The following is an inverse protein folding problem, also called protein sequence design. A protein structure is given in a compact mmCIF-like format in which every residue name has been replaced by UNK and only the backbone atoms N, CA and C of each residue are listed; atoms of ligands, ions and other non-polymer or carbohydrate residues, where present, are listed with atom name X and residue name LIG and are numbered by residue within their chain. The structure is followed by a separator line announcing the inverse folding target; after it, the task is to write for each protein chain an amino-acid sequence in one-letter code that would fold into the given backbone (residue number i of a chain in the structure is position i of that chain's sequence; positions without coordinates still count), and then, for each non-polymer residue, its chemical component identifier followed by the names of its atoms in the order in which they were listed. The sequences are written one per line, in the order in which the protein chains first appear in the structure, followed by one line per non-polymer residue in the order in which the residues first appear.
data_IF_275680290567
#
_entry.id   IF_275680290567
#
_cell.length_a   1.000
_cell.length_b   1.000
_cell.length_c   1.000
_cell.angle_alpha   90.00
_cell.angle_beta   90.00
_cell.angle_gamma   90.00
#
_symmetry.space_group_name_H-M   'P 1'
#
loop_
_entity.id
_entity.type
_entity.pdbx_description
1 polymer ?
#
# COMPACT_ATOMS: atom_id res chain seq x y z
N UNK A 1 1.82 13.43 13.91
CA UNK A 1 0.55 14.39 13.32
C UNK A 1 0.08 15.39 15.10
N UNK A 2 0.20 15.77 15.20
CA UNK A 2 -0.13 15.94 16.72
C UNK A 2 -1.63 17.10 16.93
N UNK A 3 -2.27 16.92 15.46
CA UNK A 3 -3.44 18.23 15.31
C UNK A 3 -3.11 19.35 14.97
N UNK A 4 -1.57 20.19 15.42
CA UNK A 4 -1.69 21.21 15.03
C UNK A 4 -1.08 21.79 13.45
N UNK A 5 -1.35 21.04 12.71
CA UNK A 5 -1.31 21.72 11.94
C UNK A 5 -2.33 21.55 11.27
N UNK A 6 -2.71 23.07 10.52
CA UNK A 6 -3.75 22.89 9.60
C UNK A 6 -4.16 23.78 8.52
N UNK A 7 -4.34 22.69 7.28
CA UNK A 7 -4.51 23.17 6.18
C UNK A 7 -5.55 24.13 6.06
N UNK A 8 -5.51 25.45 5.07
CA UNK A 8 -5.78 26.61 4.82
C UNK A 8 -7.61 25.77 4.56
N UNK A 9 -8.34 26.72 5.21
CA UNK A 9 -9.74 26.46 5.31
C UNK A 9 -10.23 25.16 5.67
N UNK A 10 -9.87 24.43 6.65
CA UNK A 10 -9.80 23.18 7.47
C UNK A 10 -11.01 23.47 8.64
N UNK A 11 -10.54 25.07 9.12
CA UNK A 11 -11.90 25.15 9.90
C UNK A 11 -13.02 25.09 9.51
N UNK A 12 -13.67 24.83 8.71
CA UNK A 12 -14.78 25.23 7.67
C UNK A 12 -15.91 23.66 7.94
N UNK A 13 -14.61 22.63 8.58
CA UNK A 13 -15.22 21.08 8.61
C UNK A 13 -14.98 20.76 9.68
N UNK A 14 -15.87 20.13 10.62
CA UNK A 14 -15.74 19.66 11.91
C UNK A 14 -15.18 18.08 11.56
N UNK A 15 -13.88 18.39 12.05
CA UNK A 15 -12.83 16.72 11.88
C UNK A 15 -13.72 15.97 13.45
N UNK A 16 -13.63 14.86 13.33
CA UNK A 16 -13.87 14.06 14.49
C UNK A 16 -12.47 14.37 15.49
N UNK A 17 -12.37 14.51 16.85
CA UNK A 17 -11.37 14.63 17.64
C UNK A 17 -10.67 13.91 17.72
N UNK A 18 -9.28 13.51 17.65
CA UNK A 18 -8.40 12.77 17.34
C UNK A 18 -8.52 11.84 18.73
N UNK A 19 -8.61 10.45 18.93
CA UNK A 19 -8.85 9.19 19.69
C UNK A 19 -7.38 8.91 19.80
N UNK A 20 -6.93 9.23 21.08
CA UNK A 20 -5.56 8.45 21.21
C UNK A 20 -5.54 6.55 21.41
N UNK A 21 -4.74 6.44 21.25
CA UNK A 21 -4.30 4.92 21.07
C UNK A 21 -4.62 4.25 23.06
N UNK A 22 -5.83 3.16 22.80
CA UNK A 22 -6.13 2.38 24.11
C UNK A 22 -5.09 2.29 24.63
N UNK A 23 -3.24 2.06 24.80
CA UNK A 23 -2.20 1.89 25.19
C UNK A 23 -1.57 2.56 25.69
N UNK A 24 -1.90 4.14 25.60
CA UNK A 24 -1.99 5.39 26.24
C UNK A 24 -0.84 6.17 25.65
N UNK A 25 0.09 5.42 24.88
CA UNK A 25 1.40 6.18 24.55
C UNK A 25 1.51 7.68 23.76
N UNK A 26 0.66 7.93 23.26
CA UNK A 26 0.24 9.26 22.46
C UNK A 26 1.27 9.30 21.05
N UNK A 27 1.58 7.91 20.35
CA UNK A 27 2.24 7.64 19.02
C UNK A 27 1.40 7.53 18.20
N UNK A 28 -0.40 6.99 18.31
CA UNK A 28 -1.22 6.56 17.15
C UNK A 28 -2.26 7.64 18.04
N UNK A 29 -3.25 8.36 17.11
CA UNK A 29 -4.38 8.85 16.81
C UNK A 29 -4.96 8.18 15.74
N UNK A 30 -6.59 8.31 16.11
CA UNK A 30 -7.31 7.56 15.33
C UNK A 30 -8.65 8.09 15.43
N UNK A 31 -9.74 8.24 14.36
CA UNK A 31 -10.73 9.49 14.00
C UNK A 31 -12.01 8.48 15.01
N UNK A 32 -11.74 7.66 15.76
CA UNK A 32 -13.06 7.00 16.30
C UNK A 32 -12.62 5.96 17.41
N UNK A 33 -13.31 5.65 18.59
CA UNK A 33 -13.01 4.86 19.68
C UNK A 33 -13.07 3.46 18.86
N UNK A 34 -14.00 3.28 17.86
CA UNK A 34 -14.51 1.85 17.50
C UNK A 34 -12.79 1.91 16.11
N UNK A 35 -12.44 3.00 15.54
CA UNK A 35 -10.82 2.73 15.27
C UNK A 35 -10.06 1.82 16.11
N UNK A 36 -9.98 2.89 16.90
CA UNK A 36 -8.60 2.71 18.28
C UNK A 36 -8.81 1.18 18.60
N UNK A 37 -10.48 0.79 18.95
CA UNK A 37 -10.12 -0.71 19.51
C UNK A 37 -10.39 -1.54 17.93
N UNK A 38 -10.74 -1.36 16.52
CA UNK A 38 -10.32 -2.37 15.70
C UNK A 38 -8.94 -2.49 15.41
N UNK A 39 -8.25 -1.67 15.38
CA UNK A 39 -6.30 -1.05 15.12
C UNK A 39 -5.83 -2.23 16.40
N UNK A 40 -6.42 -2.16 17.51
CA UNK A 40 -5.69 -2.49 18.64
C UNK A 40 -6.06 -3.91 18.33
N UNK A 41 -7.35 -4.35 18.48
CA UNK A 41 -7.52 -6.26 17.96
C UNK A 41 -6.81 -6.68 16.96
N UNK A 42 -6.69 -6.09 15.89
CA UNK A 42 -6.05 -6.43 14.83
C UNK A 42 -4.29 -6.10 14.50
N UNK A 43 -4.16 -5.60 15.34
CA UNK A 43 -2.57 -5.83 15.19
C UNK A 43 -1.48 -4.98 15.86
N UNK A 44 -3.00 -3.40 16.47
CA UNK A 44 -1.85 -2.67 17.73
C UNK A 44 -1.92 -3.50 18.81
N UNK A 45 -2.76 -3.96 19.24
CA UNK A 45 -2.38 -4.76 20.45
C UNK A 45 -0.78 -5.89 21.04
N UNK A 46 -0.42 -6.23 19.35
CA UNK A 46 0.24 -6.90 19.31
C UNK A 46 1.87 -5.88 19.34
N UNK A 47 1.68 -4.41 19.01
CA UNK A 47 2.88 -3.43 19.48
C UNK A 47 2.54 -3.03 20.36
N UNK A 48 1.76 -2.76 21.03
CA UNK A 48 1.43 -2.11 22.60
C UNK A 48 1.21 -3.50 23.51
N UNK A 49 2.40 -3.95 24.09
CA UNK A 49 2.90 -4.80 24.88
C UNK A 49 2.50 -4.42 26.51
N UNK A 50 1.56 -4.90 27.02
CA UNK A 50 1.11 -4.29 28.34
C UNK A 50 1.60 -3.89 29.33
N UNK A 51 3.13 -4.68 29.29
CA UNK A 51 4.51 -4.81 30.31
C UNK A 51 5.70 -5.28 29.81
N UNK A 52 6.26 -4.27 28.92
CA UNK A 52 7.72 -4.39 28.90
C UNK A 52 8.34 -2.82 28.89
N UNK A 53 8.36 -2.78 30.55
CA UNK A 53 9.18 -2.20 31.19
C UNK A 53 10.49 -2.93 31.35
N UNK A 54 10.96 -3.46 30.01
CA UNK A 54 12.19 -3.84 29.71
C UNK A 54 13.82 -3.08 28.54
N UNK A 55 14.64 -2.73 28.73
CA UNK A 55 15.24 -2.04 28.06
C UNK A 55 15.23 -3.03 26.34
N UNK A 56 14.79 -3.83 26.01
CA UNK A 56 14.15 -4.42 24.98
C UNK A 56 13.83 -3.59 24.13
N UNK A 57 12.55 -3.16 24.56
CA UNK A 57 11.63 -2.44 23.36
C UNK A 57 12.46 -0.81 22.79
N UNK A 58 13.37 -0.36 23.76
CA UNK A 58 14.28 0.84 23.16
C UNK A 58 15.23 -0.06 22.30
N UNK A 59 15.88 -1.30 22.17
CA UNK A 59 16.67 -1.62 22.11
C UNK A 59 15.46 -2.02 20.36
N UNK A 60 14.40 -2.52 20.08
CA UNK A 60 13.76 -3.13 19.29
C UNK A 60 13.73 -1.94 17.96
N UNK A 61 13.53 -0.48 18.94
CA UNK A 61 13.21 0.33 18.19
C UNK A 61 13.82 0.93 17.14
N UNK A 62 15.28 1.38 18.35
CA UNK A 62 16.57 1.08 17.78
C UNK A 62 16.73 0.77 16.61
N UNK A 63 16.76 -0.52 16.46
CA UNK A 63 17.20 -1.85 15.81
C UNK A 63 16.25 -1.39 14.30
N UNK A 64 15.24 -1.19 14.27
CA UNK A 64 13.98 -0.33 13.37
C UNK A 64 13.93 0.75 13.02
N UNK A 65 15.09 1.78 13.36
CA UNK A 65 15.54 3.09 13.04
C UNK A 65 16.80 2.72 12.32
N UNK A 66 17.70 1.95 12.72
CA UNK A 66 19.03 1.61 12.15
C UNK A 66 18.34 1.32 10.75
N UNK A 67 17.67 0.15 10.69
CA UNK A 67 16.97 -0.37 9.76
C UNK A 67 16.64 0.72 8.52
N UNK A 68 15.89 1.67 8.99
CA UNK A 68 15.04 2.34 8.18
C UNK A 68 16.43 3.71 7.58
N UNK A 69 17.21 3.14 8.32
CA UNK A 69 18.22 4.36 7.98
C UNK A 69 19.28 3.77 7.13
N UNK A 70 19.67 2.54 7.20
CA UNK A 70 20.21 1.93 6.45
C UNK A 70 19.78 1.74 4.92
N UNK A 71 18.33 1.66 4.89
CA UNK A 71 17.31 1.21 3.74
C UNK A 71 17.01 2.97 3.08
N UNK A 72 17.56 4.28 3.70
CA UNK A 72 17.32 5.39 3.61
C UNK A 72 18.77 5.48 2.45
N UNK A 73 19.73 5.34 3.25
CA UNK A 73 21.37 5.34 2.34
C UNK A 73 21.13 5.00 1.29
N UNK A 74 20.74 3.21 1.00
CA UNK A 74 20.84 2.88 -0.24
C UNK A 74 19.61 3.64 -1.31
N UNK A 75 19.31 4.08 -1.12
CA UNK A 75 17.87 5.08 -1.77
C UNK A 75 18.48 6.11 -2.37
N UNK A 76 18.99 6.61 -1.72
CA UNK A 76 20.02 8.15 -1.66
C UNK A 76 20.86 7.70 -2.90
N UNK A 77 21.87 7.00 -2.05
CA UNK A 77 22.85 6.01 -3.01
C UNK A 77 22.36 6.10 -4.31
N UNK A 78 21.04 5.47 -4.55
CA UNK A 78 20.82 5.19 -6.01
C UNK A 78 19.82 6.40 -6.89
N UNK A 79 19.05 6.86 -6.20
CA UNK A 79 18.43 7.73 -7.08
C UNK A 79 18.31 9.33 -6.97
N UNK A 80 19.46 9.70 -5.74
CA UNK A 80 19.42 11.19 -5.40
C UNK A 80 19.62 12.64 -6.05
N UNK A 81 18.73 12.90 -6.55
CA UNK A 81 19.04 14.80 -6.87
C UNK A 81 18.66 15.55 -5.87
N UNK A 82 19.27 16.57 -6.10
CA UNK A 82 19.54 17.82 -5.37
C UNK A 82 18.05 18.48 -5.25
N UNK A 83 17.35 18.90 -6.01
CA UNK A 83 15.54 19.20 -5.90
C UNK A 83 14.59 18.01 -5.25
N UNK A 84 15.90 16.32 -4.70
CA UNK A 84 15.17 15.59 -4.10
C UNK A 84 15.47 15.63 -2.47
N UNK A 85 16.39 16.60 -2.05
CA UNK A 85 17.21 16.58 -1.17
C UNK A 85 16.38 16.30 0.70
N UNK A 86 15.36 17.42 0.56
CA UNK A 86 14.67 17.00 1.78
C UNK A 86 13.63 15.79 1.74
N UNK A 87 13.43 15.22 1.00
CA UNK A 87 12.69 13.79 1.12
C UNK A 87 13.61 12.75 2.01
N UNK A 88 15.16 12.91 1.81
CA UNK A 88 16.37 11.95 2.37
C UNK A 88 16.11 12.53 3.92
N UNK A 89 15.16 12.86 4.73
CA UNK A 89 15.22 12.81 5.77
C UNK A 89 14.64 11.55 6.51
N UNK A 90 15.25 10.81 7.50
CA UNK A 90 14.54 9.27 8.58
C UNK A 90 13.38 9.65 8.58
N UNK A 91 12.77 10.78 8.77
CA UNK A 91 11.42 11.49 9.30
C UNK A 91 10.55 11.30 8.19
N UNK A 92 10.90 11.85 7.13
CA UNK A 92 9.78 12.04 5.60
C UNK A 92 10.52 10.23 5.21
N UNK A 93 11.55 9.98 5.37
CA UNK A 93 11.28 8.73 4.77
C UNK A 93 10.51 7.45 5.85
N UNK A 94 10.17 7.83 6.77
CA UNK A 94 9.52 6.93 7.63
C UNK A 94 7.93 7.06 7.18
N UNK A 95 7.70 8.69 7.33
CA UNK A 95 6.11 8.76 6.81
C UNK A 95 5.99 8.37 5.41
N UNK A 96 7.10 8.07 4.29
CA UNK A 96 6.90 7.79 3.00
C UNK A 96 6.55 6.01 3.08
N UNK A 97 7.11 5.35 3.96
CA UNK A 97 7.16 3.76 4.17
C UNK A 97 5.89 3.75 5.25
N UNK A 98 5.59 4.25 5.55
CA UNK A 98 4.41 4.00 6.35
C UNK A 98 3.36 4.59 5.62
N UNK A 99 3.03 5.50 4.61
CA UNK A 99 1.96 5.54 3.86
C UNK A 99 2.27 4.79 2.33
N UNK A 100 3.23 4.10 2.21
CA UNK A 100 3.38 2.93 1.58
C UNK A 100 2.69 1.58 1.74
N UNK A 101 2.99 1.21 3.09
CA UNK A 101 2.60 0.40 4.04
C UNK A 101 1.05 0.18 4.23
N UNK A 102 0.33 1.63 4.85
CA UNK A 102 -0.84 1.89 5.00
C UNK A 102 -1.96 1.65 3.76
N UNK A 103 -0.92 1.83 2.11
CA UNK A 103 -2.03 2.07 0.80
C UNK A 103 -1.43 1.05 0.26
N UNK A 104 -0.47 0.31 0.74
CA UNK A 104 -0.78 -0.86 -0.04
C UNK A 104 -2.00 -1.92 -0.72
N UNK A 105 -1.81 -1.78 -1.81
CA UNK A 105 -2.73 -2.53 -2.65
C UNK A 105 -1.80 -3.80 -3.62
N UNK A 106 -2.50 -5.18 -2.94
CA UNK A 106 -2.15 -6.06 -4.12
C UNK A 106 -2.33 -6.72 -5.13
N UNK A 107 -1.80 -6.23 -5.97
CA UNK A 107 -1.52 -6.94 -7.42
C UNK A 107 -0.89 -8.18 -7.97
N UNK A 108 -1.95 -9.15 -9.15
CA UNK A 108 -1.62 -9.89 -9.58
C UNK A 108 -2.05 -9.76 -10.99
N UNK A 109 -1.26 -10.02 -11.94
CA UNK A 109 -0.99 -9.96 -13.21
C UNK A 109 -0.98 -11.34 -13.76
N UNK A 110 -1.18 -11.91 -14.90
CA UNK A 110 -0.93 -13.41 -15.47
C UNK A 110 0.31 -13.20 -15.76
N UNK A 111 1.27 -14.72 -15.79
CA UNK A 111 2.23 -14.86 -15.86
C UNK A 111 2.71 -14.62 -17.53
N UNK A 112 3.22 -13.73 -17.73
CA UNK A 112 3.81 -13.25 -19.62
C UNK A 112 4.04 -14.15 -19.75
N UNK A 113 5.10 -15.28 -19.17
CA UNK A 113 5.81 -16.44 -19.96
C UNK A 113 4.31 -17.49 -20.01
N UNK A 114 3.41 -17.51 -19.40
CA UNK A 114 2.12 -18.40 -20.00
C UNK A 114 1.48 -17.62 -21.40
N UNK A 115 1.17 -16.47 -21.25
CA UNK A 115 0.88 -15.51 -21.91
C UNK A 115 1.56 -15.95 -23.59
N UNK A 116 3.01 -15.80 -23.41
CA UNK A 116 3.23 -15.96 -24.42
C UNK A 116 3.65 -17.15 -25.42
N UNK A 117 3.79 -18.42 -24.05
CA UNK A 117 3.38 -20.31 -24.69
C UNK A 117 2.12 -20.26 -25.36
N UNK A 118 1.12 -19.42 -24.53
CA UNK A 118 -0.66 -20.16 -25.33
C UNK A 118 -0.48 -18.86 -26.93
N UNK A 119 0.17 -17.94 -26.51
CA UNK A 119 0.15 -17.35 -28.10
C UNK A 119 0.82 -18.24 -29.16
N UNK A 120 1.95 -18.86 -28.53
CA UNK A 120 2.32 -19.98 -29.94
C UNK A 120 1.70 -21.11 -30.01
N UNK A 121 0.93 -21.23 -29.12
CA UNK A 121 -0.12 -22.65 -29.29
C UNK A 121 -1.26 -22.06 -30.07
N UNK A 122 -2.02 -21.06 -30.25
CA UNK A 122 -2.67 -20.46 -30.96
C UNK A 122 -2.45 -19.86 -32.41
N UNK A 123 -0.78 -19.93 -32.86
CA UNK A 123 0.00 -20.13 -33.94
C UNK A 123 -0.09 -20.48 -35.56
N UNK A 124 -0.88 -19.99 -36.57
CA UNK A 124 -0.47 -21.75 -37.61
C UNK A 124 0.42 -22.02 -37.97
N UNK A 125 0.27 -22.73 -39.08
CA UNK A 125 1.10 -23.87 -39.23
C UNK A 125 1.70 -22.93 -40.70
N UNK A 126 2.97 -22.91 -41.07
CA UNK A 126 4.27 -23.66 -40.78
C UNK A 126 5.03 -22.48 -38.97
N UNK A 127 4.67 -21.85 -38.98
CA UNK A 127 5.38 -20.90 -38.53
C UNK A 127 5.37 -21.11 -36.97
N UNK A 128 4.05 -21.87 -36.88
CA UNK A 128 4.57 -22.90 -35.09
C UNK A 128 5.14 -23.97 -34.77
N UNK A 129 5.15 -24.73 -35.95
CA UNK A 129 6.44 -26.37 -35.41
C UNK A 129 7.89 -25.16 -35.44
N UNK A 130 8.52 -24.31 -36.33
CA UNK A 130 9.18 -23.23 -36.09
C UNK A 130 9.32 -23.03 -34.44
N UNK A 131 8.67 -22.29 -34.03
CA UNK A 131 8.60 -21.61 -32.73
C UNK A 131 8.66 -22.57 -32.01
N UNK A 132 7.65 -24.15 -31.78
CA UNK A 132 7.85 -24.88 -31.17
C UNK A 132 9.23 -25.46 -31.33
N UNK A 133 9.43 -25.82 -31.78
CA UNK A 133 11.50 -26.40 -32.07
C UNK A 133 12.27 -25.52 -30.99
N UNK A 134 12.12 -24.60 -30.84
CA UNK A 134 13.00 -23.50 -29.72
C UNK A 134 12.20 -23.54 -28.84
N UNK A 135 11.14 -23.21 -28.69
CA UNK A 135 10.56 -23.18 -27.15
C UNK A 135 9.55 -23.77 -26.37
N UNK A 136 9.57 -25.49 -26.95
CA UNK A 136 9.47 -26.85 -26.59
C UNK A 136 10.48 -26.96 -25.13
N UNK A 137 11.81 -26.98 -25.65
CA UNK A 137 12.83 -27.40 -24.33
C UNK A 137 12.72 -26.15 -23.21
N UNK A 138 12.15 -24.78 -23.52
CA UNK A 138 12.37 -23.95 -22.39
C UNK A 138 10.37 -24.53 -21.61
N UNK A 139 9.58 -24.53 -21.87
CA UNK A 139 8.21 -24.90 -21.81
C UNK A 139 8.60 -26.35 -20.41
N UNK A 140 9.48 -27.65 -20.91
CA UNK A 140 9.68 -28.62 -20.37
C UNK A 140 10.62 -28.19 -19.65
N UNK A 141 11.33 -27.48 -19.85
CA UNK A 141 12.13 -26.73 -18.47
C UNK A 141 11.79 -26.18 -16.97
N UNK A 142 10.56 -25.50 -17.88
CA UNK A 142 9.73 -24.42 -17.07
C UNK A 142 8.88 -25.65 -16.07
N UNK A 143 8.24 -26.38 -16.81
CA UNK A 143 7.28 -27.69 -16.01
C UNK A 143 6.22 -26.46 -15.97
N UNK A 144 5.35 -26.66 -14.29
CA UNK A 144 3.97 -26.34 -14.10
C UNK A 144 4.36 -24.82 -13.95
N UNK A 145 5.99 -24.17 -13.39
CA UNK A 145 5.96 -22.68 -12.46
C UNK A 145 5.84 -21.61 -13.76
N UNK A 146 5.54 -22.27 -15.29
CA UNK A 146 5.24 -21.07 -16.21
C UNK A 146 4.35 -20.66 -16.21
N UNK A 147 2.89 -21.08 -15.98
CA UNK A 147 1.98 -20.17 -15.06
C UNK A 147 1.99 -19.70 -13.84
N UNK A 148 2.83 -19.11 -13.32
CA UNK A 148 3.07 -18.86 -11.82
C UNK A 148 2.71 -17.14 -12.45
N UNK A 149 1.42 -16.59 -11.71
CA UNK A 149 1.67 -15.13 -11.85
C UNK A 149 2.74 -14.56 -11.22
N UNK A 150 2.56 -13.00 -11.94
CA UNK A 150 3.59 -12.20 -10.69
C UNK A 150 2.20 -11.08 -9.58
N UNK A 151 3.07 -11.22 -8.57
CA UNK A 151 2.29 -10.55 -7.43
C UNK A 151 3.00 -9.20 -7.69
N UNK A 152 2.45 -8.40 -6.65
CA UNK A 152 3.30 -7.29 -6.60
C UNK A 152 2.18 -5.95 -5.80
N UNK A 153 3.05 -4.52 -5.99
CA UNK A 153 2.22 -3.94 -5.04
C UNK A 153 1.52 -2.73 -6.55
N UNK A 154 0.99 -2.10 -6.56
CA UNK A 154 0.84 -1.39 -7.63
C UNK A 154 0.37 0.34 -6.12
N UNK A 155 0.49 1.34 -6.69
CA UNK A 155 -0.46 2.87 -6.09
C UNK A 155 -1.09 3.99 -7.25
N UNK A 156 -2.19 3.50 -7.44
CA UNK A 156 -3.29 4.17 -8.31
C UNK A 156 -3.66 5.68 -7.70
N UNK A 157 -3.54 6.59 -8.55
CA UNK A 157 -3.90 8.22 -8.05
C UNK A 157 -5.00 7.69 -7.43
N UNK A 158 -6.07 7.54 -7.93
CA UNK A 158 -7.58 7.64 -6.92
C UNK A 158 -7.36 6.85 -5.38
N UNK A 159 -6.67 5.52 -5.51
CA UNK A 159 -6.74 4.96 -4.71
C UNK A 159 -5.84 5.06 -3.36
N UNK A 160 -4.90 5.96 -4.09
CA UNK A 160 -4.02 6.35 -2.80
C UNK A 160 -4.42 8.05 -2.29
N UNK A 161 -5.67 8.27 -2.68
CA UNK A 161 -6.27 9.43 -2.18
C UNK A 161 -7.53 9.22 -1.14
N UNK A 162 -7.79 7.82 -0.77
CA UNK A 162 -8.64 7.20 -0.25
C UNK A 162 -7.91 7.16 0.89
N UNK A 163 -8.37 7.77 1.98
CA UNK A 163 -7.37 7.66 3.45
C UNK A 163 -7.55 6.57 3.85
N UNK A 164 -7.13 5.65 5.06
CA UNK A 164 -7.93 4.59 5.74
C UNK A 164 -9.02 5.53 6.75
N UNK A 165 -10.08 4.65 6.29
CA UNK A 165 -11.34 4.34 7.68
C UNK A 165 -11.53 3.64 8.09
N UNK A 166 -11.98 3.10 9.43
CA UNK A 166 -12.51 2.28 10.09
C UNK A 166 -13.63 1.85 9.72
N UNK A 167 -14.85 3.25 9.14
CA UNK A 167 -16.28 3.02 9.11
C UNK A 167 -15.84 3.27 7.69
N UNK A 168 -15.44 2.48 7.01
CA UNK A 168 -15.01 2.75 5.17
C UNK A 168 -16.24 2.62 4.44
N UNK A 169 -16.45 3.72 3.40
CA UNK A 169 -17.92 3.92 2.66
C UNK A 169 -17.62 3.09 1.58
N UNK A 170 -16.04 2.42 1.39
CA UNK A 170 -15.31 1.69 0.18
C UNK A 170 -14.56 1.13 0.70
N UNK A 171 -14.21 -0.15 -0.07
CA UNK A 171 -13.20 -0.93 0.08
C UNK A 171 -12.66 -1.62 -1.33
N UNK A 172 -11.35 -1.39 -1.06
CA UNK A 172 -10.76 -2.71 -2.51
C UNK A 172 -11.27 -3.82 -2.62
N UNK A 173 -11.55 -4.16 -3.96
CA UNK A 173 -12.23 -5.64 -4.16
C UNK A 173 -11.26 -6.45 -5.00
N UNK A 174 -10.86 -7.59 -4.91
CA UNK A 174 -10.08 -8.63 -5.74
C UNK A 174 -10.59 -9.92 -5.28
N UNK A 175 -10.76 -10.87 -6.30
CA UNK A 175 -11.09 -12.45 -6.02
C UNK A 175 -9.89 -12.93 -6.53
N UNK A 176 -9.28 -14.52 -6.40
CA UNK A 176 -8.51 -15.24 -6.36
C UNK A 176 -7.99 -15.08 -7.93
N UNK A 177 -8.99 -14.86 -9.16
CA UNK A 177 -9.02 -15.14 -10.52
C UNK A 177 -9.24 -14.00 -11.04
N UNK A 178 -9.13 -12.51 -10.33
CA UNK A 178 -8.82 -11.27 -10.75
C UNK A 178 -7.08 -11.24 -11.07
N UNK A 179 -6.45 -11.53 -12.66
CA UNK A 179 -5.18 -11.52 -12.62
C UNK A 179 -5.01 -10.93 -13.74
N UNK A 180 -5.90 -9.20 -13.77
CA UNK A 180 -5.73 -8.57 -14.89
C UNK A 180 -5.13 -7.02 -14.47
N UNK A 181 -4.39 -7.37 -13.18
CA UNK A 181 -2.93 -6.01 -12.98
C UNK A 181 -4.05 -4.54 -12.59
N UNK A 182 -5.84 -4.97 -12.47
CA UNK A 182 -6.35 -3.96 -12.33
C UNK A 182 -7.07 -3.62 -10.67
N UNK A 183 -6.98 -2.51 -10.01
CA UNK A 183 -7.52 -1.99 -8.70
C UNK A 183 -8.87 -1.70 -9.08
N UNK A 184 -9.91 -2.75 -8.08
CA UNK A 184 -11.58 -2.56 -8.52
C UNK A 184 -11.59 -1.77 -7.00
N UNK A 185 -12.60 -1.13 -6.79
CA UNK A 185 -13.11 -0.22 -5.28
C UNK A 185 -14.19 -0.25 -5.24
N UNK A 186 -15.07 -1.12 -4.91
CA UNK A 186 -16.60 -1.18 -4.53
C UNK A 186 -16.78 -0.03 -3.21
N UNK A 187 -18.29 0.29 -3.32
CA UNK A 187 -19.07 0.79 -2.46
C UNK A 187 -19.62 -0.06 -1.44
N UNK A 188 -19.31 0.11 0.23
CA UNK A 188 -19.77 -0.72 0.60
C UNK A 188 -21.10 -0.09 1.42
N UNK A 189 -21.70 1.25 0.93
CA UNK A 189 -22.72 1.89 1.44
C UNK A 189 -23.39 2.78 0.31
N UNK A 190 -24.69 2.97 -0.09
CA UNK A 190 -24.65 4.09 -0.86
C UNK A 190 -24.12 5.75 -0.89
N UNK A 191 -23.57 5.84 -2.01
CA UNK A 191 -22.46 7.03 -2.16
C UNK A 191 -23.81 8.36 -2.59
N UNK A 192 -23.27 9.44 -2.19
CA UNK A 192 -24.06 10.49 -2.78
C UNK A 192 -23.07 11.71 -3.16
N UNK A 193 -23.58 12.75 -4.01
CA UNK A 193 -22.31 13.49 -4.39
C UNK A 193 -22.25 14.52 -3.47
N UNK A 194 -20.63 14.62 -3.04
CA UNK A 194 -20.92 15.93 -2.16
C UNK A 194 -21.22 17.27 -3.40
N UNK A 195 -22.00 17.60 -2.85
CA UNK A 195 -21.96 19.26 -3.26
C UNK A 195 -21.01 20.27 -2.67
N UNK A 196 -20.15 20.14 -3.44
CA UNK A 196 -18.66 21.13 -3.41
C UNK A 196 -19.31 22.63 -3.06
N UNK A 197 -18.48 23.47 -2.60
CA UNK A 197 -19.09 25.10 -2.65
C UNK A 197 -18.92 25.55 -3.88
N UNK A 198 -19.92 26.00 -3.96
CA UNK A 198 -20.35 26.70 -5.17
C UNK A 198 -19.09 27.41 -5.55
N UNK A 199 -18.56 27.56 -6.34
CA UNK A 199 -17.31 28.79 -6.45
C UNK A 199 -17.88 30.46 -6.56
N UNK A 200 -17.67 31.20 -5.23
CA UNK A 200 -18.02 32.65 -5.27
C UNK A 200 -17.58 33.00 -6.34
N UNK A 201 -18.53 33.37 -7.03
CA UNK A 201 -18.32 34.43 -8.47
C UNK A 201 -17.97 35.66 -7.80
N UNK A 202 -16.38 36.01 -8.17
CA UNK A 202 -15.65 37.08 -9.06
C UNK A 202 -16.14 37.58 -9.59
#
# INVERSE_FOLDING_TARGET
MNGELRLPCSEKFSLPPPVPCPGGRGEAYYCSMLCAGANWESSNSLLCTDDIDSPDEASFRMQIKELAYESLQLLETAIFDKECEPLFSLEIYGHIIGMFELNHLDLVVASPVEIYFLYIDEMTNPDKEEAEKITQPILDALGEDYSTCCEGTAFFPLQSCMNHSCCPNAKAFKRDEDRDGQATIIALLVLFSCEGPKPSKT
#
